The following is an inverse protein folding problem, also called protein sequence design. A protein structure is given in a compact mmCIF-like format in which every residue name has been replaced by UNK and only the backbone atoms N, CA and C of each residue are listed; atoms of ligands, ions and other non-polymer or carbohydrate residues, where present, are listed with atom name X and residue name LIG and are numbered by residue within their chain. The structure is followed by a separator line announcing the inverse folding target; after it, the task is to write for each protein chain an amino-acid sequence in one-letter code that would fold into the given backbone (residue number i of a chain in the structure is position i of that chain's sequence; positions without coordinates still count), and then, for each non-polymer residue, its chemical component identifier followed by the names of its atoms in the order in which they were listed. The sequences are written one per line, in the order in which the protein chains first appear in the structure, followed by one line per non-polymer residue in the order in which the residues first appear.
data_IF_792928042670
#
_entry.id   IF_792928042670
#
_cell.length_a   1.000
_cell.length_b   1.000
_cell.length_c   1.000
_cell.angle_alpha   90.00
_cell.angle_beta   90.00
_cell.angle_gamma   90.00
#
_symmetry.space_group_name_H-M   'P 1'
#
loop_
_entity.id
_entity.type
_entity.pdbx_description
1 polymer ?
#
# COMPACT_ATOMS: atom_id res chain seq x y z
N UNK A 1 -23.17 -8.42 -2.60
CA UNK A 1 -22.13 -9.79 -2.41
C UNK A 1 -21.74 -9.96 -1.11
N UNK A 2 -20.84 -10.81 -1.02
CA UNK A 2 -20.10 -11.44 0.60
C UNK A 2 -19.02 -10.42 0.59
N UNK A 3 -18.18 -9.98 -0.38
CA UNK A 3 -17.13 -8.79 -0.42
C UNK A 3 -17.76 -7.33 0.48
N UNK A 4 -19.18 -7.04 0.03
CA UNK A 4 -19.45 -5.67 0.37
C UNK A 4 -20.13 -6.04 1.66
N UNK A 5 -20.69 -7.10 2.11
CA UNK A 5 -21.50 -7.48 3.14
C UNK A 5 -19.89 -7.20 4.31
N UNK A 6 -18.34 -7.47 3.75
CA UNK A 6 -17.55 -7.88 4.88
C UNK A 6 -16.95 -6.50 5.08
N UNK A 7 -16.97 -5.31 3.85
CA UNK A 7 -16.84 -3.89 3.99
C UNK A 7 -17.47 -3.11 5.13
N UNK A 8 -18.81 -3.34 5.26
CA UNK A 8 -19.76 -2.96 5.79
C UNK A 8 -19.83 -3.06 7.05
N UNK A 9 -18.95 -4.56 7.31
CA UNK A 9 -18.56 -4.76 8.74
C UNK A 9 -17.63 -3.95 9.04
N UNK A 10 -16.73 -4.14 8.38
CA UNK A 10 -15.20 -3.28 8.73
C UNK A 10 -15.56 -2.41 8.76
N UNK A 11 -16.22 -0.99 7.86
CA UNK A 11 -16.67 0.25 8.67
C UNK A 11 -17.28 0.35 9.38
N UNK A 12 -18.26 -0.34 9.79
CA UNK A 12 -18.80 -0.12 11.31
C UNK A 12 -17.81 -0.33 12.23
N UNK A 13 -17.08 -1.78 12.19
CA UNK A 13 -16.01 -1.68 12.81
C UNK A 13 -14.73 -0.88 13.54
N UNK A 14 -14.22 -0.42 12.47
CA UNK A 14 -13.62 0.78 12.37
C UNK A 14 -13.71 2.11 12.62
N UNK A 15 -15.20 2.61 12.90
CA UNK A 15 -15.86 3.25 13.29
C UNK A 15 -16.35 3.77 14.73
N UNK A 16 -16.59 2.26 15.34
CA UNK A 16 -16.52 2.49 16.67
C UNK A 16 -15.86 2.46 17.73
N UNK A 17 -15.93 3.75 18.52
CA UNK A 17 -15.06 4.26 19.57
C UNK A 17 -14.70 2.86 20.73
N UNK A 18 -15.48 1.78 20.80
CA UNK A 18 -15.31 1.24 21.67
C UNK A 18 -14.50 -0.53 20.95
N UNK A 19 -14.55 -0.49 19.35
CA UNK A 19 -13.91 -1.50 18.92
C UNK A 19 -12.80 -1.61 19.04
N UNK A 20 -11.36 -2.26 18.63
CA UNK A 20 -10.42 -2.55 18.45
C UNK A 20 -9.70 -2.57 17.26
N UNK A 21 -10.82 -2.24 16.28
CA UNK A 21 -10.21 -2.63 14.74
C UNK A 21 -10.25 -0.61 14.71
N UNK A 22 -8.55 -0.50 13.99
CA UNK A 22 -8.36 0.74 13.96
C UNK A 22 -8.57 1.25 12.26
N UNK A 23 -8.09 -0.11 11.57
CA UNK A 23 -8.49 0.27 9.87
C UNK A 23 -9.08 -0.60 9.61
N UNK A 24 -9.30 -0.64 7.87
CA UNK A 24 -10.20 -1.89 7.22
C UNK A 24 -8.56 -2.00 5.84
N UNK A 25 -8.46 -2.89 5.50
CA UNK A 25 -7.65 -3.57 4.38
C UNK A 25 -8.13 -4.49 4.03
N UNK A 26 -8.00 -4.32 2.28
CA UNK A 26 -8.49 -5.13 1.22
C UNK A 26 -7.39 -5.92 0.40
N UNK A 27 -7.45 -7.22 0.93
CA UNK A 27 -6.02 -8.28 0.64
C UNK A 27 -6.40 -9.31 -0.33
N UNK A 28 -5.75 -9.58 -1.08
CA UNK A 28 -6.04 -10.43 -2.27
C UNK A 28 -4.86 -10.32 -3.43
N UNK A 29 -4.24 -11.65 -4.07
CA UNK A 29 -3.03 -11.80 -4.72
C UNK A 29 -3.82 -10.64 -6.16
N UNK A 30 -3.07 -9.43 -6.10
CA UNK A 30 -3.15 -8.13 -7.08
C UNK A 30 -3.80 -8.51 -8.46
N UNK A 31 -2.60 -9.39 -9.12
CA UNK A 31 -2.01 -9.70 -10.11
C UNK A 31 -3.79 -11.00 -10.49
N UNK A 32 -4.03 -11.77 -10.02
CA UNK A 32 -5.50 -12.65 -10.54
C UNK A 32 -6.73 -11.73 -10.91
N UNK A 33 -7.07 -12.74 -11.92
CA UNK A 33 -8.02 -12.36 -12.76
C UNK A 33 -9.18 -11.64 -11.90
N UNK A 34 -9.33 -12.36 -10.39
CA UNK A 34 -10.77 -11.74 -10.14
C UNK A 34 -10.29 -10.12 -9.23
N UNK A 35 -9.23 -10.08 -9.24
CA UNK A 35 -9.02 -8.98 -8.64
C UNK A 35 -8.27 -7.46 -9.22
N UNK A 36 -8.11 -7.80 -10.53
CA UNK A 36 -7.79 -7.18 -11.35
C UNK A 36 -9.40 -6.77 -12.04
N UNK A 37 -10.29 -7.57 -12.50
CA UNK A 37 -11.53 -7.66 -12.87
C UNK A 37 -12.42 -7.17 -12.06
N UNK A 38 -12.41 -6.53 -10.85
CA UNK A 38 -13.22 -6.08 -9.91
C UNK A 38 -12.90 -4.73 -9.01
N UNK A 39 -11.37 -4.92 -9.07
CA UNK A 39 -10.67 -3.78 -8.37
C UNK A 39 -11.07 -2.32 -8.92
N UNK A 40 -11.73 -1.57 -9.51
CA UNK A 40 -12.60 -0.21 -9.80
C UNK A 40 -13.68 -0.39 -9.01
N UNK A 41 -14.83 -1.60 -9.23
CA UNK A 41 -15.96 -1.55 -8.62
C UNK A 41 -15.57 -1.83 -6.90
N UNK A 42 -14.92 -2.52 -6.79
CA UNK A 42 -14.53 -2.05 -4.97
C UNK A 42 -14.25 -0.87 -4.70
N UNK A 43 -13.06 -0.48 -5.52
CA UNK A 43 -12.71 0.93 -4.71
C UNK A 43 -14.03 1.97 -4.75
N UNK A 44 -15.26 1.63 -5.83
CA UNK A 44 -16.13 2.41 -5.93
C UNK A 44 -17.27 2.12 -4.63
N UNK A 45 -16.98 1.16 -3.99
CA UNK A 45 -17.81 0.48 -2.96
C UNK A 45 -17.41 1.29 -1.47
N UNK A 46 -15.75 0.97 -1.49
CA UNK A 46 -15.33 2.06 -0.47
C UNK A 46 -15.35 3.32 -0.48
N UNK A 47 -15.40 3.77 -1.75
CA UNK A 47 -16.00 5.11 -1.54
C UNK A 47 -17.01 5.93 -1.20
N UNK A 48 -18.43 4.54 -1.43
CA UNK A 48 -19.87 4.96 -1.02
C UNK A 48 -19.52 4.61 0.48
N UNK A 49 -18.94 3.95 0.79
CA UNK A 49 -19.04 3.14 2.37
C UNK A 49 -18.36 4.65 3.12
N UNK A 50 -17.16 4.66 2.68
CA UNK A 50 -16.47 6.05 3.29
C UNK A 50 -17.31 7.59 3.33
N UNK A 51 -18.41 7.69 2.75
CA UNK A 51 -18.84 8.57 2.60
C UNK A 51 -20.32 8.75 3.44
N UNK A 52 -20.39 7.27 4.27
CA UNK A 52 -21.55 6.97 5.31
C UNK A 52 -20.27 6.95 6.77
N UNK A 53 -19.19 6.32 6.81
CA UNK A 53 -18.41 6.14 7.66
C UNK A 53 -17.16 7.03 7.63
N UNK A 54 -16.80 8.32 7.53
CA UNK A 54 -16.11 9.45 7.20
C UNK A 54 -14.71 9.38 8.02
N UNK A 55 -15.54 8.50 9.03
CA UNK A 55 -13.90 8.36 10.07
C UNK A 55 -13.19 7.19 10.30
N UNK A 56 -13.47 6.32 9.60
CA UNK A 56 -12.85 4.98 9.35
C UNK A 56 -11.50 4.98 8.12
N UNK A 57 -10.78 4.56 8.94
CA UNK A 57 -9.21 4.55 8.57
C UNK A 57 -8.85 3.10 7.40
N UNK A 58 -8.11 3.72 6.59
CA UNK A 58 -8.11 2.64 5.24
C UNK A 58 -7.01 2.47 4.79
N UNK A 59 -6.89 0.96 5.03
CA UNK A 59 -5.07 0.85 4.03
C UNK A 59 -5.54 -0.02 3.43
N UNK A 60 -4.67 -0.20 1.85
CA UNK A 60 -5.33 -1.08 0.69
C UNK A 60 -3.87 -1.34 0.17
N UNK A 61 -3.96 -2.80 0.20
CA UNK A 61 -2.68 -3.26 -1.26
C UNK A 61 -3.29 -2.52 -1.82
N UNK A 62 -1.98 -2.32 -2.98
CA UNK A 62 -1.75 -1.98 -4.44
C UNK A 62 -0.55 -1.44 -4.45
N UNK A 63 -0.06 -1.60 -5.97
CA UNK A 63 0.88 -2.07 -6.44
C UNK A 63 1.91 -2.86 -6.52
N UNK A 64 1.44 -4.06 -5.91
CA UNK A 64 2.10 -5.44 -5.96
C UNK A 64 2.17 -6.03 -6.98
N UNK A 65 2.52 -5.32 -7.93
CA UNK A 65 2.80 -5.44 -9.24
C UNK A 65 3.79 -5.13 -10.17
N UNK A 66 4.28 -5.82 -11.08
CA UNK A 66 5.40 -5.74 -11.97
C UNK A 66 4.78 -6.04 -13.33
N UNK A 67 5.91 -5.66 -13.73
CA UNK A 67 5.48 -5.58 -15.66
C UNK A 67 6.02 -7.46 -16.22
N UNK A 68 4.91 -7.64 -16.91
CA UNK A 68 5.15 -9.52 -17.21
C UNK A 68 3.94 -10.03 -16.66
N UNK A 69 3.63 -9.80 -15.42
CA UNK A 69 2.81 -10.39 -13.99
C UNK A 69 1.00 -10.29 -14.65
N UNK A 70 0.89 -8.95 -14.93
CA UNK A 70 -0.36 -8.92 -15.25
C UNK A 70 -0.09 -7.92 -17.07
N UNK A 71 -0.93 -7.98 -17.93
CA UNK A 71 -1.48 -6.62 -19.19
C UNK A 71 -0.81 -5.09 -18.96
N UNK A 72 -0.35 -4.70 -19.58
CA UNK A 72 0.70 -3.29 -19.39
C UNK A 72 -0.74 -2.32 -18.94
N UNK A 73 -2.22 -2.16 -19.48
CA UNK A 73 -2.86 -1.81 -18.59
C UNK A 73 -3.40 -2.23 -17.17
N UNK A 74 -3.08 -2.80 -16.88
CA UNK A 74 -3.54 -3.48 -15.37
C UNK A 74 -2.71 -2.94 -14.62
N UNK A 75 -1.35 -2.26 -14.99
CA UNK A 75 -0.39 -1.47 -14.25
C UNK A 75 -1.00 -0.02 -13.83
N UNK A 76 -1.67 0.53 -14.47
CA UNK A 76 -1.82 2.07 -14.64
C UNK A 76 -2.99 2.63 -13.55
N UNK A 77 -3.28 2.02 -12.82
CA UNK A 77 -4.51 2.70 -11.78
C UNK A 77 -4.33 1.93 -10.23
N UNK A 78 -4.27 0.73 -9.92
CA UNK A 78 -4.39 0.50 -8.92
C UNK A 78 -4.23 1.22 -8.05
N UNK A 79 -2.75 1.49 -7.96
CA UNK A 79 -2.50 3.09 -6.58
C UNK A 79 -3.32 4.46 -6.90
N UNK A 80 -3.32 4.70 -7.90
CA UNK A 80 -3.80 5.89 -8.27
C UNK A 80 -5.30 5.54 -7.61
N UNK A 81 -6.38 4.19 -8.00
CA UNK A 81 -7.67 4.36 -8.04
C UNK A 81 -7.92 4.15 -6.05
N UNK A 82 -6.70 3.21 -5.38
CA UNK A 82 -6.53 3.30 -4.28
C UNK A 82 -6.84 4.65 -3.24
N UNK A 83 -5.78 5.30 -3.86
CA UNK A 83 -5.65 6.82 -3.27
C UNK A 83 -6.87 7.75 -3.54
N UNK A 84 -7.40 7.96 -4.70
CA UNK A 84 -8.43 8.89 -4.88
C UNK A 84 -10.12 8.24 -4.82
N UNK A 85 -10.00 6.76 -4.98
CA UNK A 85 -11.86 5.96 -4.78
C UNK A 85 -11.42 5.67 -3.29
N UNK A 86 -10.24 4.54 -3.30
CA UNK A 86 -10.33 3.83 -1.95
C UNK A 86 -10.03 4.56 -0.82
N UNK A 87 -10.29 6.15 -0.71
CA UNK A 87 -9.77 6.61 0.66
C UNK A 87 -8.72 6.15 0.83
N UNK A 88 -7.44 5.60 0.75
CA UNK A 88 -6.29 5.12 1.15
C UNK A 88 -5.62 5.85 1.92
N UNK A 89 -5.32 5.81 3.51
CA UNK A 89 -4.24 6.62 4.50
C UNK A 89 -3.24 6.11 4.31
N UNK A 90 -2.96 4.52 3.66
CA UNK A 90 -1.89 3.94 3.79
C UNK A 90 -1.80 3.08 2.48
N UNK A 91 -1.09 2.72 1.87
CA UNK A 91 -0.58 1.65 0.82
C UNK A 91 0.39 0.80 1.02
N UNK A 92 -0.27 -0.42 0.97
CA UNK A 92 0.72 -1.45 0.98
C UNK A 92 1.70 -1.72 -0.69
N UNK A 93 3.28 -2.01 -0.15
CA UNK A 93 3.53 -2.39 -1.17
C UNK A 93 3.80 -0.98 -2.35
N UNK A 94 3.65 -0.42 -3.16
CA UNK A 94 3.52 0.61 -4.06
C UNK A 94 4.62 0.48 -5.11
N UNK A 95 4.64 -1.07 -5.57
CA UNK A 95 5.98 -1.53 -6.57
C UNK A 95 5.89 -0.60 -7.33
N UNK A 96 4.77 -0.89 -8.06
CA UNK A 96 4.49 -0.62 -9.36
C UNK A 96 4.24 1.10 -9.67
N UNK A 97 4.40 2.34 -8.79
CA UNK A 97 4.16 3.34 -8.89
C UNK A 97 4.78 4.28 -10.50
N UNK A 98 5.32 3.83 -10.47
CA UNK A 98 5.93 4.28 -12.05
C UNK A 98 5.40 4.07 -13.49
N UNK A 99 4.59 3.19 -12.72
CA UNK A 99 3.62 2.60 -14.20
C UNK A 99 2.10 2.69 -14.35
N UNK A 100 1.52 3.22 -13.27
CA UNK A 100 0.58 4.30 -13.26
C UNK A 100 0.28 5.34 -14.21
N UNK A 101 -0.68 5.58 -14.46
CA UNK A 101 -1.23 7.21 -15.19
C UNK A 101 -0.80 8.34 -14.11
N UNK A 102 0.05 9.28 -15.09
CA UNK A 102 0.56 10.11 -14.31
C UNK A 102 1.19 10.25 -13.40
N UNK A 103 2.24 9.21 -12.94
CA UNK A 103 2.98 9.05 -11.82
C UNK A 103 4.01 10.16 -10.86
N UNK A 104 4.13 11.39 -11.46
CA UNK A 104 4.60 12.26 -10.89
C UNK A 104 3.52 13.06 -9.94
N UNK A 105 2.41 12.82 -11.11
CA UNK A 105 0.96 14.17 -10.06
C UNK A 105 0.57 12.86 -8.52
N UNK A 106 0.34 11.58 -9.42
CA UNK A 106 -0.04 10.46 -7.77
C UNK A 106 0.92 10.82 -6.63
N UNK A 107 2.37 11.36 -6.66
CA UNK A 107 3.30 10.89 -5.98
C UNK A 107 2.88 12.53 -5.20
N UNK A 108 3.18 13.60 -6.06
CA UNK A 108 2.88 15.26 -5.48
C UNK A 108 1.12 14.91 -4.61
N UNK A 109 0.35 14.02 -4.83
CA UNK A 109 -0.93 14.40 -4.13
C UNK A 109 -0.55 13.41 -2.94
N UNK A 110 0.22 12.17 -2.79
CA UNK A 110 0.56 11.47 -1.96
C UNK A 110 0.91 12.05 -0.81
N UNK A 111 2.02 12.78 -1.20
CA UNK A 111 2.87 13.66 -0.55
C UNK A 111 2.19 14.20 0.53
N UNK A 112 1.15 15.32 -0.43
CA UNK A 112 0.17 16.40 -0.13
C UNK A 112 -0.93 16.06 1.08
N UNK A 113 -1.42 14.67 0.93
CA UNK A 113 -2.37 14.10 1.31
C UNK A 113 -1.52 13.30 2.83
N UNK A 114 -0.42 12.94 2.96
CA UNK A 114 0.71 12.52 3.78
C UNK A 114 0.29 10.98 3.73
N UNK A 115 -0.34 10.76 2.45
CA UNK A 115 -0.65 8.77 2.74
C UNK A 115 0.85 8.00 2.47
N UNK A 116 0.79 7.29 3.93
CA UNK A 116 2.17 6.49 3.74
C UNK A 116 1.99 5.55 2.64
N UNK A 117 3.12 5.03 2.19
CA UNK A 117 3.38 3.64 1.56
C UNK A 117 4.60 2.88 2.71
N UNK A 118 3.72 1.67 2.86
CA UNK A 118 4.57 0.37 3.61
C UNK A 118 5.02 -0.02 2.46
N UNK A 119 6.27 -0.52 3.04
CA UNK A 119 7.45 -0.75 1.99
C UNK A 119 7.61 -2.00 2.36
N UNK A 120 7.80 -3.42 1.68
CA UNK A 120 8.03 -4.74 2.22
C UNK A 120 9.11 -5.39 1.22
N UNK A 121 10.29 -5.00 1.69
CA UNK A 121 11.43 -5.48 0.88
C UNK A 121 12.07 -7.02 0.39
N UNK A 122 11.68 -7.36 1.29
CA UNK A 122 11.48 -8.90 1.24
C UNK A 122 10.47 -9.77 0.42
N UNK A 123 9.40 -9.37 0.89
CA UNK A 123 8.28 -9.99 -0.03
C UNK A 123 8.68 -9.70 -1.34
N UNK A 124 8.47 -7.92 -1.52
CA UNK A 124 8.77 -7.68 -3.04
C UNK A 124 9.69 -8.50 -4.06
N UNK A 125 11.14 -8.54 -3.34
CA UNK A 125 11.69 -9.40 -4.17
C UNK A 125 11.57 -10.93 -4.31
N UNK A 126 10.90 -11.29 -3.37
CA UNK A 126 10.17 -12.77 -3.29
C UNK A 126 9.15 -13.05 -4.26
N UNK A 127 8.50 -12.12 -4.11
CA UNK A 127 7.29 -12.34 -4.97
C UNK A 127 7.24 -11.62 -6.14
N UNK A 128 7.91 -10.42 -6.42
CA UNK A 128 8.00 -9.67 -7.92
C UNK A 128 9.50 -9.62 -8.65
N UNK A 129 10.51 -9.97 -7.89
CA UNK A 129 11.66 -10.04 -7.91
C UNK A 129 12.02 -8.73 -8.83
N UNK A 130 11.57 -7.43 -7.46
CA UNK A 130 12.14 -6.35 -7.08
C UNK A 130 12.73 -6.15 -6.02
N UNK A 131 14.23 -5.89 -6.18
CA UNK A 131 15.09 -5.85 -5.24
C UNK A 131 15.84 -4.52 -5.70
N UNK A 132 16.67 -3.64 -4.72
CA UNK A 132 17.75 -3.10 -4.69
C UNK A 132 17.25 -1.72 -5.24
N UNK A 133 18.07 -0.80 -6.40
CA UNK A 133 18.07 0.06 -7.38
C UNK A 133 16.39 0.14 -8.08
N UNK A 134 16.16 -1.13 -8.03
CA UNK A 134 15.10 -1.50 -8.72
C UNK A 134 13.58 -0.99 -8.57
N UNK A 135 13.66 -1.26 -6.92
CA UNK A 135 12.40 -0.91 -6.15
C UNK A 135 12.09 0.66 -5.71
N UNK A 136 10.82 1.20 -6.26
CA UNK A 136 10.71 2.41 -6.08
C UNK A 136 10.84 3.43 -4.68
N UNK A 137 11.53 2.64 -3.68
CA UNK A 137 11.85 3.45 -2.34
C UNK A 137 11.96 4.98 -2.36
N UNK A 138 13.45 4.79 -3.61
CA UNK A 138 14.14 6.60 -3.72
C UNK A 138 12.99 7.43 -3.97
N UNK A 139 12.37 6.36 -5.17
CA UNK A 139 11.18 7.67 -5.82
C UNK A 139 10.39 8.00 -4.92
N UNK A 140 9.73 7.46 -3.72
CA UNK A 140 8.65 8.09 -3.12
C UNK A 140 9.33 8.91 -1.94
N UNK A 141 10.68 8.83 -1.59
CA UNK A 141 11.44 9.63 -0.74
C UNK A 141 12.28 10.67 -1.58
N UNK A 142 12.39 10.72 -2.54
CA UNK A 142 12.55 12.16 -3.63
C UNK A 142 11.35 13.05 -3.61
N UNK A 143 9.87 11.97 -3.70
CA UNK A 143 8.74 12.87 -3.87
C UNK A 143 8.18 13.47 -2.42
N UNK A 144 8.84 13.07 -1.19
CA UNK A 144 8.70 13.45 0.03
C UNK A 144 7.51 12.65 0.76
N UNK A 145 6.53 11.67 0.00
CA UNK A 145 5.78 10.39 0.15
C UNK A 145 6.29 9.53 1.57
N UNK A 146 5.69 9.79 2.81
CA UNK A 146 6.34 9.04 3.84
C UNK A 146 5.94 7.41 3.59
N UNK A 147 6.91 7.05 4.22
CA UNK A 147 7.13 5.69 4.17
C UNK A 147 7.12 4.82 5.80
N UNK A 148 6.81 3.71 5.67
CA UNK A 148 7.33 2.64 6.68
C UNK A 148 8.24 1.35 6.07
N UNK A 149 8.98 0.94 6.70
CA UNK A 149 9.15 -0.56 6.47
C UNK A 149 8.09 -1.36 6.89
N UNK A 150 8.29 -2.39 6.38
CA UNK A 150 7.33 -3.45 6.97
C UNK A 150 7.30 -4.81 6.27
N UNK A 151 7.34 -5.90 7.48
CA UNK A 151 7.57 -7.38 6.93
C UNK A 151 6.42 -7.87 5.91
N UNK A 152 5.40 -7.61 5.79
CA UNK A 152 4.40 -8.50 5.42
C UNK A 152 4.35 -10.14 5.87
N UNK A 153 4.17 -11.12 5.06
CA UNK A 153 4.29 -12.44 5.92
C UNK A 153 5.61 -13.16 6.25
N UNK A 154 5.93 -12.82 7.13
CA UNK A 154 7.30 -12.93 8.36
C UNK A 154 7.73 -14.06 7.93
N UNK A 155 6.24 -15.24 8.18
CA UNK A 155 6.12 -16.75 8.16
C UNK A 155 6.73 -17.31 6.95
N UNK A 156 6.32 -17.17 5.93
CA UNK A 156 6.55 -17.11 4.48
C UNK A 156 7.54 -16.66 3.92
N UNK A 157 7.75 -15.57 4.12
CA UNK A 157 9.26 -14.80 3.69
C UNK A 157 10.34 -15.74 4.22
N UNK A 158 9.99 -15.93 5.64
CA UNK A 158 11.22 -16.03 6.87
C UNK A 158 12.02 -15.38 6.98
N UNK A 159 11.14 -13.64 7.18
CA UNK A 159 12.14 -12.66 7.45
C UNK A 159 11.04 -12.42 9.03
N UNK A 160 11.78 -11.07 9.66
CA UNK A 160 11.75 -10.37 9.92
C UNK A 160 11.95 -8.74 10.56
N UNK A 161 11.57 -7.83 10.97
CA UNK A 161 11.59 -6.28 10.64
C UNK A 161 12.67 -6.25 10.72
N UNK A 162 14.24 -7.20 11.84
CA UNK A 162 15.08 -6.23 11.70
C UNK A 162 16.16 -6.85 10.17
N UNK A 163 15.43 -7.68 9.64
CA UNK A 163 15.83 -8.06 8.05
C UNK A 163 15.26 -6.79 7.14
N UNK A 164 14.35 -6.60 7.00
CA UNK A 164 13.95 -5.17 6.51
C UNK A 164 14.81 -4.18 6.81
N UNK A 165 14.90 -3.60 8.20
CA UNK A 165 15.75 -2.78 8.65
C UNK A 165 16.92 -3.09 8.02
N UNK A 166 17.59 -3.82 7.66
CA UNK A 166 19.15 -4.06 7.04
C UNK A 166 19.40 -4.07 5.64
N UNK A 167 18.01 -4.79 5.38
CA UNK A 167 18.01 -4.23 3.36
C UNK A 167 17.74 -2.91 2.91
N UNK A 168 16.78 -2.02 3.86
CA UNK A 168 16.85 -0.71 4.01
C UNK A 168 18.31 -0.06 4.10
N UNK A 169 19.02 -0.69 4.78
CA UNK A 169 20.20 0.27 5.06
C UNK A 169 21.75 -0.86 4.03
N UNK A 170 21.25 -1.46 3.64
CA UNK A 170 22.31 -2.19 2.86
C UNK A 170 21.81 -2.23 1.14
N UNK A 171 20.15 -2.27 1.07
CA UNK A 171 20.01 -2.31 -0.44
C UNK A 171 19.59 -1.75 -1.08
N UNK A 172 18.98 -0.57 0.05
CA UNK A 172 18.59 0.59 -0.58
C UNK A 172 19.54 1.71 0.08
N UNK A 173 20.28 1.86 0.89
CA UNK A 173 21.32 2.98 1.06
C UNK A 173 20.51 3.84 2.02
N UNK A 174 19.58 3.51 3.07
CA UNK A 174 19.22 4.11 3.58
C UNK A 174 19.71 4.95 4.87
N UNK A 175 19.71 6.04 5.33
CA UNK A 175 20.47 6.88 6.05
C UNK A 175 19.55 6.11 7.82
N UNK A 176 20.54 6.37 8.87
CA UNK A 176 20.46 6.61 10.22
C UNK A 176 18.75 7.27 10.30
N UNK A 177 18.48 8.59 9.85
CA UNK A 177 17.70 9.07 9.88
C UNK A 177 16.38 8.93 9.46
N UNK A 178 16.32 8.59 7.82
CA UNK A 178 15.22 7.76 7.36
C UNK A 178 15.08 6.60 7.57
N UNK A 179 15.67 5.55 8.21
CA UNK A 179 15.49 4.15 9.19
C UNK A 179 14.51 5.16 10.67
N UNK A 180 14.79 5.52 11.10
CA UNK A 180 14.36 6.17 12.65
C UNK A 180 12.84 6.97 11.74
N UNK A 181 13.22 7.69 10.80
CA UNK A 181 11.75 8.41 10.43
C UNK A 181 11.11 7.10 10.00
N UNK A 182 11.25 6.00 9.20
CA UNK A 182 10.38 4.89 9.07
C UNK A 182 9.79 4.63 10.38
N UNK A 183 10.63 3.59 11.46
CA UNK A 183 10.21 3.70 12.71
C UNK A 183 9.05 4.33 13.30
N UNK A 184 9.41 5.48 13.16
CA UNK A 184 8.28 6.94 13.68
C UNK A 184 6.76 6.20 13.27
N UNK A 185 6.93 6.46 11.60
CA UNK A 185 5.55 6.76 10.99
C UNK A 185 4.79 4.78 11.19
N UNK A 186 5.54 3.76 11.50
CA UNK A 186 5.30 2.44 11.99
C UNK A 186 4.10 2.72 12.87
N UNK A 187 4.48 3.65 13.79
CA UNK A 187 3.72 3.89 15.37
C UNK A 187 2.60 5.22 15.19
N UNK A 188 2.28 5.66 14.14
CA UNK A 188 1.70 7.54 13.89
C UNK A 188 0.95 7.25 13.25
N UNK A 189 -0.32 6.29 13.27
CA UNK A 189 -1.44 6.35 12.70
C UNK A 189 -2.45 5.40 13.34
#
# INVERSE_FOLDING_TARGET
GPVYAQMVAGFILASDPYSKVVALNLVQAEDSYLSMLNFTTQMKMLDFLHGQYPKAHITLHAGELAPGLVPPDGLTFHIRQSVMLGHADRIGHGVDIMNEDEPDELLREMARRNIMVEICLTSNDVILGVSGKRHPLATYIDAGVPFALATDDEGVARSDITMEYMRGAEDQQLSYVQLKTSAKNERSQ
#
